data_IF_003713372730
#
_entry.id   IF_003713372730
#
_cell.length_a   1.000
_cell.length_b   1.000
_cell.length_c   1.000
_cell.angle_alpha   90.00
_cell.angle_beta   90.00
_cell.angle_gamma   90.00
#
_symmetry.space_group_name_H-M   'P 1'
#
loop_
_entity.id
_entity.type
_entity.pdbx_description
1 polymer ?
#
# COMPACT_ATOMS: atom_id res chain seq x y z
N UNK A 1 -3.06 8.97 -0.22
CA UNK A 1 -1.82 9.92 -0.90
C UNK A 1 -0.11 9.35 -0.16
N UNK A 2 -0.20 8.39 0.84
CA UNK A 2 0.51 7.99 1.61
C UNK A 2 2.35 8.50 1.06
N UNK A 3 2.29 8.01 -0.15
CA UNK A 3 3.61 7.47 -0.65
C UNK A 3 4.06 8.86 -0.99
N UNK A 4 3.05 9.93 -1.67
CA UNK A 4 3.29 10.92 -2.30
C UNK A 4 3.37 11.96 -1.22
N UNK A 5 3.18 12.44 0.09
CA UNK A 5 2.89 12.93 1.00
C UNK A 5 4.51 12.44 1.91
N UNK A 6 4.92 11.54 1.58
CA UNK A 6 6.22 11.44 1.99
C UNK A 6 7.58 11.42 1.12
N UNK A 7 7.09 12.14 0.27
CA UNK A 7 8.43 12.46 -1.18
C UNK A 7 8.82 11.45 -1.57
N UNK A 8 8.24 10.11 -1.74
CA UNK A 8 8.87 9.25 -2.38
C UNK A 8 8.25 9.04 -3.55
N UNK A 9 9.45 9.01 -4.51
CA UNK A 9 9.25 8.62 -5.94
C UNK A 9 8.13 8.08 -6.53
N UNK A 10 7.56 8.53 -7.85
CA UNK A 10 6.60 7.72 -8.29
C UNK A 10 6.50 6.77 -8.60
N UNK A 11 7.45 5.74 -9.11
CA UNK A 11 7.12 4.25 -8.71
C UNK A 11 6.78 3.89 -7.93
N UNK A 12 7.55 4.31 -6.94
CA UNK A 12 7.32 3.75 -5.29
C UNK A 12 5.84 4.02 -4.78
N UNK A 13 5.45 5.00 -5.23
CA UNK A 13 3.98 5.81 -4.98
C UNK A 13 2.74 4.52 -5.66
N UNK A 14 3.22 4.52 -7.09
CA UNK A 14 2.54 3.27 -7.66
C UNK A 14 2.59 1.95 -7.00
N UNK A 15 3.57 1.55 -7.17
CA UNK A 15 3.91 0.35 -5.71
C UNK A 15 2.89 -0.08 -4.70
N UNK A 16 2.76 0.96 -3.81
CA UNK A 16 2.12 1.15 -2.72
C UNK A 16 0.81 1.28 -2.93
N UNK A 17 0.42 2.30 -3.92
CA UNK A 17 -0.70 1.92 -4.09
C UNK A 17 -1.78 0.72 -4.78
N UNK A 18 -0.74 -0.40 -5.49
CA UNK A 18 -1.13 -1.56 -6.57
C UNK A 18 -1.18 -1.95 -5.08
N UNK A 19 0.13 -2.05 -4.24
CA UNK A 19 0.10 -3.07 -2.58
C UNK A 19 -1.33 -3.28 -2.22
N UNK A 20 -1.39 -1.61 -1.38
CA UNK A 20 -2.86 -1.46 -1.50
C UNK A 20 -4.28 -2.26 -1.87
N UNK A 21 -4.62 -1.69 -3.08
CA UNK A 21 -5.54 -2.30 -4.01
C UNK A 21 -5.79 -3.94 -3.96
N UNK A 22 -4.08 -4.21 -4.20
CA UNK A 22 -4.27 -5.91 -4.30
C UNK A 22 -5.09 -6.73 -2.96
N UNK A 23 -4.42 -5.82 -1.36
CA UNK A 23 -5.00 -6.22 -0.48
C UNK A 23 -6.42 -6.21 0.26
N UNK A 24 -6.70 -5.18 -0.67
CA UNK A 24 -8.41 -4.71 -0.61
C UNK A 24 -9.23 -5.61 -1.10
N UNK A 25 -8.91 -5.96 -2.38
CA UNK A 25 -9.50 -6.64 -3.75
C UNK A 25 -9.35 -8.39 -2.73
N UNK A 26 -8.20 -8.76 -2.24
CA UNK A 26 -8.12 -9.90 -1.88
C UNK A 26 -9.33 -10.33 -0.71
N UNK A 27 -9.66 -9.44 -0.06
CA UNK A 27 -10.50 -9.54 1.21
C UNK A 27 -11.86 -8.97 1.05
N UNK A 28 -12.28 -9.76 2.00
CA UNK A 28 -13.91 -9.34 1.93
C UNK A 28 -14.05 -8.32 3.08
N UNK A 29 -13.82 -6.89 2.59
CA UNK A 29 -14.27 -6.19 3.48
C UNK A 29 -13.85 -4.28 3.27
N UNK A 30 -14.07 -3.19 2.94
CA UNK A 30 -13.71 -1.94 3.13
C UNK A 30 -12.56 -1.56 4.15
N UNK A 31 -12.30 -2.25 4.92
CA UNK A 31 -11.07 -2.08 5.83
C UNK A 31 -10.34 -3.19 6.07
N UNK A 32 -8.94 -3.18 5.09
CA UNK A 32 -8.24 -3.95 4.90
C UNK A 32 -7.79 -4.34 6.70
N UNK A 33 -7.68 -5.89 6.68
CA UNK A 33 -7.39 -6.72 8.12
C UNK A 33 -5.91 -6.41 8.34
N UNK A 34 -5.03 -6.43 7.47
CA UNK A 34 -3.53 -6.00 8.00
C UNK A 34 -3.33 -5.22 7.73
N UNK A 35 -2.43 -4.37 8.22
CA UNK A 35 -1.53 -3.18 8.32
C UNK A 35 -0.94 -2.36 6.60
N UNK A 36 -2.02 -1.94 6.47
CA UNK A 36 -0.67 -1.32 4.92
C UNK A 36 0.97 -1.00 5.11
N UNK A 37 0.91 -0.42 6.22
CA UNK A 37 2.13 0.06 6.73
C UNK A 37 3.18 -0.81 6.66
N UNK A 38 2.83 -2.04 7.48
CA UNK A 38 3.70 -3.68 7.48
C UNK A 38 4.04 -4.25 6.49
N UNK A 39 2.49 -4.41 5.61
CA UNK A 39 2.90 -5.21 3.81
C UNK A 39 3.79 -4.12 3.45
N UNK A 40 3.79 -2.93 3.41
CA UNK A 40 4.61 -1.57 2.63
C UNK A 40 6.38 -2.39 3.03
N UNK A 41 6.37 -2.22 4.36
CA UNK A 41 7.51 -2.50 4.88
C UNK A 41 8.01 -3.97 4.17
N UNK A 42 7.39 -5.08 4.36
CA UNK A 42 7.55 -5.99 3.77
C UNK A 42 8.04 -6.44 2.97
N UNK A 43 7.34 -5.58 1.54
CA UNK A 43 7.78 -5.20 0.50
C UNK A 43 8.82 -4.06 0.30
N UNK A 44 10.21 -3.98 0.91
CA UNK A 44 10.86 -3.08 1.08
C UNK A 44 10.33 -1.74 0.59
N UNK A 45 9.67 -1.01 0.74
CA UNK A 45 8.84 0.57 0.59
C UNK A 45 8.94 1.14 2.03
#
# INVERSE_FOLDING_TARGET
LHGLTQGRDLPTCGRLGSLAAAEIISHYGARPETSLAQLAQEKGL
#
